data_IF_396058244919
#
_entry.id   IF_396058244919
#
_cell.length_a   1.000
_cell.length_b   1.000
_cell.length_c   1.000
_cell.angle_alpha   90.00
_cell.angle_beta   90.00
_cell.angle_gamma   90.00
#
_symmetry.space_group_name_H-M   'P 1'
#
loop_
_entity.id
_entity.type
_entity.pdbx_description
1 polymer ?
#
# COMPACT_ATOMS: atom_id res chain seq x y z
N UNK A 1 -1.08 -12.15 7.51
CA UNK A 1 0.15 -11.92 6.29
C UNK A 1 -0.35 -10.88 5.44
N UNK A 2 0.61 -10.23 4.92
CA UNK A 2 0.47 -8.71 4.81
C UNK A 2 -0.19 -9.00 3.06
N UNK A 3 -1.23 -8.59 2.68
CA UNK A 3 -1.78 -8.30 1.84
C UNK A 3 -0.64 -7.40 0.90
N UNK A 4 -0.21 -7.89 0.11
CA UNK A 4 0.51 -6.57 -1.21
C UNK A 4 -0.78 -6.49 -2.22
N UNK A 5 -0.91 -5.28 -1.90
CA UNK A 5 -2.21 -4.43 -2.31
C UNK A 5 -1.93 -3.87 -4.01
N UNK A 6 -2.38 -4.11 -5.02
CA UNK A 6 -1.79 -4.00 -6.72
C UNK A 6 -1.45 -2.52 -6.57
N UNK A 7 -2.42 -1.23 -5.88
CA UNK A 7 -2.39 -0.22 -5.81
C UNK A 7 -2.38 0.93 -5.16
N UNK A 8 -2.03 2.20 -5.10
CA UNK A 8 -2.66 2.87 -4.42
C UNK A 8 -4.08 3.38 -4.21
N UNK A 9 -4.86 3.53 -3.19
CA UNK A 9 -5.93 3.35 -2.17
C UNK A 9 -6.80 4.64 -3.09
N UNK A 10 -5.49 5.94 -3.22
CA UNK A 10 -6.20 7.27 -3.07
C UNK A 10 -6.42 7.67 -4.80
N UNK A 11 -5.10 7.37 -5.76
CA UNK A 11 -4.91 7.55 -6.80
C UNK A 11 -4.85 6.53 -8.10
N UNK A 12 -5.10 5.14 -7.65
CA UNK A 12 -4.98 4.09 -7.98
C UNK A 12 -3.86 3.95 -8.83
N UNK A 13 -2.49 4.74 -8.48
CA UNK A 13 -1.47 4.14 -9.19
C UNK A 13 -0.90 2.79 -8.60
N UNK A 14 -0.44 1.93 -9.45
CA UNK A 14 0.22 0.84 -9.48
C UNK A 14 1.28 0.71 -8.56
N UNK A 15 0.99 -0.23 -7.71
CA UNK A 15 2.32 -0.58 -6.48
C UNK A 15 2.50 -1.79 -6.73
N UNK A 16 3.40 -2.44 -7.69
CA UNK A 16 3.82 -3.48 -7.20
C UNK A 16 5.00 -4.11 -6.16
N UNK A 17 5.03 -5.17 -5.96
CA UNK A 17 5.50 -5.58 -5.15
C UNK A 17 7.14 -5.26 -5.44
N UNK A 18 7.82 -4.35 -4.09
CA UNK A 18 9.05 -4.10 -4.97
C UNK A 18 9.31 -2.59 -4.98
N UNK A 19 7.83 -1.66 -4.85
CA UNK A 19 7.83 -0.25 -5.03
C UNK A 19 8.08 0.53 -4.35
N UNK A 20 9.08 1.58 -3.97
CA UNK A 20 10.19 1.88 -3.17
C UNK A 20 9.01 2.93 -2.40
N UNK A 21 8.13 3.29 -3.38
CA UNK A 21 7.00 4.41 -3.08
C UNK A 21 5.83 3.92 -2.35
N UNK A 22 5.58 2.66 -2.30
CA UNK A 22 4.80 2.29 -1.77
C UNK A 22 4.57 2.57 0.19
N UNK A 23 3.39 2.69 0.85
CA UNK A 23 3.60 3.15 2.34
C UNK A 23 1.86 2.26 2.66
N UNK A 24 1.94 1.48 3.86
CA UNK A 24 1.33 0.97 4.47
C UNK A 24 0.97 1.53 5.96
N UNK A 25 -0.42 1.57 6.22
CA UNK A 25 -0.86 2.19 7.31
C UNK A 25 -0.87 0.78 8.48
N UNK A 26 -1.79 0.88 9.66
CA UNK A 26 -2.04 -0.27 10.83
C UNK A 26 -3.00 -1.24 10.09
N UNK A 27 -3.80 -1.23 9.25
CA UNK A 27 -4.20 -1.82 9.24
C UNK A 27 -4.26 -2.40 7.19
N UNK A 28 -2.98 -2.04 7.12
CA UNK A 28 -1.96 -2.27 5.70
C UNK A 28 -2.94 -1.72 4.49
N UNK A 29 -3.96 -0.81 4.40
CA UNK A 29 -4.18 0.07 3.49
C UNK A 29 -2.74 0.59 2.96
N UNK A 30 -3.01 0.93 1.59
CA UNK A 30 -1.96 0.88 0.59
C UNK A 30 -2.17 2.24 -0.23
N UNK A 31 -0.90 3.19 0.13
CA UNK A 31 -1.12 4.77 -0.62
C UNK A 31 0.22 4.76 -1.20
N UNK A 32 0.55 5.84 -2.12
CA UNK A 32 1.95 5.95 -2.67
C UNK A 32 2.41 7.01 -1.97
N UNK A 33 3.58 7.37 -1.75
CA UNK A 33 4.24 8.56 -1.15
C UNK A 33 3.67 9.48 -1.05
N UNK A 34 3.40 9.93 -2.65
CA UNK A 34 2.90 11.66 -2.78
C UNK A 34 1.63 11.79 -2.11
N UNK A 35 0.59 10.21 -2.19
CA UNK A 35 -0.79 10.35 -1.08
C UNK A 35 -0.37 10.45 0.09
N UNK A 36 0.25 9.35 0.46
CA UNK A 36 0.28 9.50 1.91
C UNK A 36 1.20 10.48 2.43
N UNK A 37 2.50 11.56 1.97
CA UNK A 37 2.54 12.70 2.31
C UNK A 37 1.83 13.84 2.03
N UNK A 38 1.02 13.78 0.85
CA UNK A 38 1.21 14.94 0.23
C UNK A 38 -0.69 15.38 0.91
N UNK A 39 -1.14 14.28 0.31
CA UNK A 39 -2.84 13.98 0.34
C UNK A 39 -3.30 14.12 1.41
N UNK A 40 -2.42 13.13 1.98
CA UNK A 40 -3.33 12.78 3.79
C UNK A 40 -2.04 12.52 4.66
N UNK A 41 -1.48 13.82 4.29
CA UNK A 41 -0.32 14.45 5.61
C UNK A 41 -0.01 13.12 6.48
N UNK A 42 0.37 12.29 5.87
CA UNK A 42 1.28 11.09 7.35
C UNK A 42 0.08 10.28 7.77
N UNK A 43 -1.06 10.52 7.66
CA UNK A 43 -2.49 10.47 8.87
C UNK A 43 -3.41 9.47 7.22
N UNK A 44 -3.69 8.00 7.83
CA UNK A 44 -4.28 7.36 6.99
C UNK A 44 -5.47 7.68 7.02
N UNK A 45 -6.50 7.93 6.23
CA UNK A 45 -7.87 8.61 5.75
C UNK A 45 -8.80 7.10 6.60
N UNK A 46 -8.40 5.96 6.49
CA UNK A 46 -9.16 4.86 6.68
C UNK A 46 -9.27 4.39 8.13
N UNK A 47 -8.06 4.30 9.03
CA UNK A 47 -7.78 4.05 10.10
C UNK A 47 -7.13 5.03 11.19
N UNK A 48 -6.53 6.59 10.87
CA UNK A 48 -6.36 7.44 11.66
C UNK A 48 -4.89 6.63 11.92
N UNK A 49 -4.47 5.55 11.54
CA UNK A 49 -3.00 5.59 12.03
C UNK A 49 -1.65 6.38 11.12
N UNK A 50 -0.18 6.07 11.05
CA UNK A 50 -0.05 6.83 10.54
C UNK A 50 0.90 5.76 9.27
N UNK A 51 1.72 6.01 8.45
CA UNK A 51 2.68 5.03 7.69
C UNK A 51 3.99 4.52 7.17
N UNK A 52 3.81 3.88 7.09
CA UNK A 52 5.49 3.40 6.98
C UNK A 52 6.13 3.21 5.46
N UNK A 53 7.21 2.61 5.49
CA UNK A 53 7.38 1.80 3.91
C UNK A 53 7.01 0.39 3.94
N UNK A 54 6.18 0.14 2.65
CA UNK A 54 5.48 -1.38 2.60
C UNK A 54 6.86 -2.53 2.53
N UNK A 55 7.25 -3.41 3.26
CA UNK A 55 8.06 -4.22 2.95
C UNK A 55 7.44 -5.39 2.09
N UNK A 56 9.12 -5.18 1.34
CA UNK A 56 9.03 -5.95 -0.07
C UNK A 56 9.09 -7.46 0.05
N UNK A 57 8.43 -8.07 -0.57
CA UNK A 57 8.05 -9.99 -0.22
C UNK A 57 8.99 -9.95 -0.86
N UNK A 58 10.08 -11.67 -0.67
CA UNK A 58 10.87 -12.29 -1.32
C UNK A 58 10.94 -12.90 -2.64
N UNK A 59 11.22 -12.64 -3.73
CA UNK A 59 10.87 -12.98 -5.46
C UNK A 59 10.66 -14.82 -4.76
N UNK A 60 11.49 -15.15 -4.19
CA UNK A 60 11.07 -16.58 -3.78
C UNK A 60 10.05 -17.14 -2.92
N UNK A 61 9.34 -16.27 -2.76
CA UNK A 61 7.83 -16.43 -1.63
C UNK A 61 6.96 -15.80 -2.87
N UNK A 62 6.55 -14.84 -3.70
CA UNK A 62 5.78 -14.58 -4.54
C UNK A 62 5.26 -15.62 -5.58
N UNK A 63 5.36 -16.78 -5.53
CA UNK A 63 5.35 -18.01 -6.24
C UNK A 63 3.99 -18.40 -5.81
N UNK A 64 4.63 -18.53 -4.03
CA UNK A 64 3.51 -19.30 -3.11
C UNK A 64 2.63 -18.10 -3.04
N UNK A 65 2.99 -16.81 -2.78
CA UNK A 65 2.11 -16.16 -2.01
C UNK A 65 2.29 -15.30 -2.91
N UNK A 66 1.47 -14.93 -4.12
CA UNK A 66 1.70 -13.43 -5.39
C UNK A 66 1.00 -12.40 -4.91
N UNK A 67 1.40 -11.30 -5.19
CA UNK A 67 0.82 -9.90 -4.55
C UNK A 67 -1.08 -10.31 -5.17
N UNK A 68 -1.80 -9.45 -4.24
CA UNK A 68 -3.38 -9.63 -4.42
C UNK A 68 -3.15 -8.88 -6.04
N UNK A 69 -4.55 -9.24 -6.89
CA UNK A 69 -4.97 -8.34 -8.12
C UNK A 69 -5.93 -7.77 -8.06
N UNK A 70 -6.73 -7.56 -6.26
CA UNK A 70 -8.06 -6.86 -6.20
C UNK A 70 -7.88 -5.32 -6.11
N UNK A 71 -8.02 -4.75 -6.90
CA UNK A 71 -7.91 -3.36 -6.60
C UNK A 71 -8.76 -2.61 -5.79
N UNK A 72 -8.30 -1.86 -4.54
CA UNK A 72 -9.41 -1.37 -4.09
C UNK A 72 -9.13 0.18 -3.53
N UNK A 73 -10.39 1.05 -3.37
CA UNK A 73 -9.89 2.62 -3.67
C UNK A 73 -10.51 2.61 -2.36
N UNK A 74 -9.73 3.76 -1.07
CA UNK A 74 -10.33 4.33 -0.08
C UNK A 74 -11.10 5.23 -0.11
N UNK A 75 -12.40 5.04 0.66
CA UNK A 75 -13.86 6.18 0.90
C UNK A 75 -12.74 7.27 1.69
N UNK A 76 -12.91 8.34 1.26
CA UNK A 76 -12.66 9.64 1.69
C UNK A 76 -13.44 10.25 1.79
#
# INVERSE_FOLDING_TARGET
MLELRPNCESCDRDLPNGEVDAYICTFECTFCKACAEDRHKGVCPNCGGNFSLRPVRPAALMDKYPQSIKRILAQE
#
